data_IF_019577733008
#
_entry.id   IF_019577733008
#
_cell.length_a   1.000
_cell.length_b   1.000
_cell.length_c   1.000
_cell.angle_alpha   90.00
_cell.angle_beta   90.00
_cell.angle_gamma   90.00
#
_symmetry.space_group_name_H-M   'P 1'
#
loop_
_entity.id
_entity.type
_entity.pdbx_description
1 polymer ?
#
# COMPACT_ATOMS: atom_id res chain seq x y z
N UNK A 1 22.66 -26.10 1.32
CA UNK A 1 23.96 -25.17 1.22
C UNK A 1 23.95 -24.13 1.94
N UNK A 2 24.35 -22.93 2.88
CA UNK A 2 24.08 -21.96 2.21
C UNK A 2 25.60 -21.20 1.82
N UNK A 3 25.46 -20.36 0.85
CA UNK A 3 26.58 -19.86 -0.27
C UNK A 3 26.17 -18.40 -0.17
N UNK A 4 27.01 -17.35 -0.26
CA UNK A 4 26.62 -16.07 -0.28
C UNK A 4 25.24 -15.40 -0.02
N UNK A 5 25.22 -15.73 1.29
CA UNK A 5 23.66 -15.56 1.80
C UNK A 5 22.59 -16.30 1.77
N UNK A 6 22.27 -17.07 0.45
CA UNK A 6 21.69 -17.97 -0.07
C UNK A 6 21.44 -19.23 0.53
N UNK A 7 20.53 -19.72 0.32
CA UNK A 7 20.49 -21.11 1.00
C UNK A 7 19.68 -22.04 -0.32
N UNK A 8 20.67 -22.47 -0.66
CA UNK A 8 20.53 -23.38 -1.83
C UNK A 8 19.94 -25.06 -1.25
N UNK A 9 18.67 -25.07 -1.68
CA UNK A 9 17.80 -26.53 -1.59
C UNK A 9 18.62 -27.41 -2.89
N UNK A 10 18.58 -28.70 -2.23
CA UNK A 10 19.20 -29.85 -3.47
C UNK A 10 18.44 -30.40 -4.87
N UNK A 11 16.50 -29.48 -4.62
CA UNK A 11 16.03 -28.94 -6.18
C UNK A 11 15.87 -27.71 -6.34
N UNK A 12 17.30 -26.79 -5.90
CA UNK A 12 17.07 -25.21 -6.45
C UNK A 12 15.89 -24.72 -6.73
N UNK A 13 14.90 -25.12 -5.66
CA UNK A 13 13.39 -24.59 -5.61
C UNK A 13 13.29 -23.21 -4.74
N UNK A 14 14.56 -22.89 -3.84
CA UNK A 14 14.72 -21.83 -3.14
C UNK A 14 13.61 -21.44 -2.00
N UNK A 15 12.37 -23.09 -1.62
CA UNK A 15 11.55 -22.89 -0.42
C UNK A 15 12.49 -22.68 0.54
N UNK A 16 13.15 -23.25 1.34
CA UNK A 16 14.40 -23.17 2.25
C UNK A 16 14.40 -21.74 2.28
N UNK A 17 14.69 -20.79 1.66
CA UNK A 17 15.48 -19.62 1.69
C UNK A 17 14.74 -18.56 1.92
N UNK A 18 13.31 -18.52 1.12
CA UNK A 18 12.24 -17.93 1.33
C UNK A 18 11.40 -18.67 2.69
N UNK A 19 11.52 -19.64 3.48
CA UNK A 19 11.41 -19.85 4.99
C UNK A 19 11.97 -18.91 5.53
N UNK A 20 13.47 -18.84 5.67
CA UNK A 20 14.27 -18.09 6.18
C UNK A 20 14.23 -16.14 6.68
N UNK A 21 13.60 -15.99 4.66
CA UNK A 21 13.59 -14.65 4.31
C UNK A 21 12.58 -14.20 4.89
N UNK A 22 11.06 -14.81 4.46
CA UNK A 22 9.98 -13.88 4.76
C UNK A 22 9.99 -13.84 6.20
N UNK A 23 9.69 -14.30 7.48
CA UNK A 23 10.81 -14.14 9.19
C UNK A 23 11.36 -12.68 9.30
N UNK A 24 12.52 -12.54 8.30
CA UNK A 24 13.45 -11.59 8.36
C UNK A 24 12.43 -10.02 7.65
N UNK A 25 12.14 -10.34 6.53
CA UNK A 25 11.30 -9.09 6.31
C UNK A 25 10.48 -8.65 6.65
N UNK A 26 9.88 -9.57 7.60
CA UNK A 26 8.35 -9.27 8.15
C UNK A 26 9.02 -8.74 10.01
N UNK A 27 9.74 -8.97 10.15
CA UNK A 27 10.35 -9.12 12.15
C UNK A 27 11.05 -7.21 11.46
N UNK A 28 11.89 -7.15 10.27
CA UNK A 28 11.94 -5.38 9.91
C UNK A 28 10.91 -4.90 9.80
N UNK A 29 9.63 -5.29 8.70
CA UNK A 29 8.75 -4.77 8.87
C UNK A 29 7.56 -3.58 9.78
N UNK A 30 7.62 -5.20 10.76
CA UNK A 30 6.84 -4.80 12.15
C UNK A 30 8.13 -4.19 13.02
N UNK A 31 9.26 -3.78 12.79
CA UNK A 31 10.07 -2.54 13.99
C UNK A 31 9.75 -1.30 13.17
N UNK A 32 9.83 -1.43 11.71
CA UNK A 32 9.11 -0.09 11.11
C UNK A 32 8.06 0.36 11.34
N UNK A 33 7.29 -1.02 11.76
CA UNK A 33 5.53 -0.26 12.09
C UNK A 33 5.26 0.71 13.52
N UNK A 34 6.92 0.67 14.50
CA UNK A 34 6.76 1.71 14.97
C UNK A 34 7.33 3.14 15.19
N UNK A 35 8.12 3.29 14.00
CA UNK A 35 8.45 4.02 13.17
C UNK A 35 7.79 5.03 12.44
N UNK A 36 7.01 4.67 11.45
CA UNK A 36 6.51 5.02 10.44
C UNK A 36 5.03 4.80 11.05
N UNK A 37 4.37 5.52 11.93
CA UNK A 37 2.97 5.45 12.30
C UNK A 37 2.36 5.92 11.40
N UNK A 38 0.73 5.91 11.40
CA UNK A 38 -0.18 6.36 9.77
C UNK A 38 -0.21 7.74 10.04
N UNK A 39 -0.61 8.25 11.27
CA UNK A 39 -0.95 9.42 12.40
C UNK A 39 0.41 10.02 12.65
N UNK A 40 0.93 11.08 12.04
CA UNK A 40 2.02 11.52 12.66
C UNK A 40 3.34 11.12 11.99
N UNK A 41 4.73 11.65 12.52
CA UNK A 41 5.68 10.31 12.55
C UNK A 41 6.42 11.15 10.83
N UNK A 42 7.13 10.18 9.94
CA UNK A 42 8.27 10.92 8.86
C UNK A 42 7.50 10.84 8.11
N UNK A 43 8.01 11.84 6.92
CA UNK A 43 7.79 12.00 5.66
C UNK A 43 7.61 11.10 5.07
N UNK A 44 6.73 11.25 3.36
CA UNK A 44 7.15 10.18 2.20
C UNK A 44 8.02 9.94 2.03
N UNK A 45 9.17 10.43 1.62
CA UNK A 45 10.51 10.49 1.81
C UNK A 45 11.25 9.38 2.33
N UNK A 46 11.49 9.78 3.80
CA UNK A 46 11.91 8.59 4.70
C UNK A 46 11.15 7.19 4.56
N UNK A 47 9.52 7.22 4.28
CA UNK A 47 8.75 6.33 3.99
C UNK A 47 9.53 4.95 2.99
N UNK A 48 9.37 6.16 1.80
CA UNK A 48 10.41 5.19 0.61
C UNK A 48 11.91 5.02 0.67
N UNK A 49 12.88 5.63 1.43
CA UNK A 49 13.78 5.01 1.72
C UNK A 49 13.41 3.72 2.33
N UNK A 50 13.07 3.79 3.68
CA UNK A 50 12.60 2.19 4.00
C UNK A 50 12.06 1.11 3.58
N UNK A 51 11.13 1.49 2.36
CA UNK A 51 10.83 0.18 2.18
C UNK A 51 11.63 0.39 0.68
N UNK A 52 12.65 0.64 0.29
CA UNK A 52 14.13 0.35 -0.70
C UNK A 52 15.13 -0.25 0.18
N UNK A 53 15.20 0.01 1.48
CA UNK A 53 15.72 -1.09 2.19
C UNK A 53 14.73 -2.68 2.55
N UNK A 54 14.13 -2.37 2.78
CA UNK A 54 13.23 -3.99 2.44
C UNK A 54 13.55 -4.88 1.36
N UNK A 55 13.17 -3.55 0.20
CA UNK A 55 13.42 -4.11 -1.09
C UNK A 55 14.35 -5.12 -1.20
N UNK A 56 15.53 -4.07 -1.21
CA UNK A 56 17.33 -4.38 -1.59
C UNK A 56 17.32 -5.64 -0.78
N UNK A 57 16.76 -6.25 1.00
CA UNK A 57 17.05 -7.39 1.48
C UNK A 57 16.08 -8.54 0.32
N UNK A 58 14.96 -8.03 0.04
CA UNK A 58 14.43 -9.23 -0.43
C UNK A 58 14.57 -9.90 -1.66
N UNK A 59 15.00 -8.02 -2.68
CA UNK A 59 15.73 -8.84 -3.77
C UNK A 59 16.94 -9.45 -4.11
N UNK A 60 17.96 -9.53 -2.53
CA UNK A 60 19.18 -10.17 -2.93
C UNK A 60 19.36 -11.52 -3.41
N UNK A 61 20.31 -11.47 -4.35
CA UNK A 61 20.20 -13.04 -5.20
C UNK A 61 19.11 -13.27 -5.85
N UNK A 62 18.51 -12.23 -6.54
CA UNK A 62 17.54 -12.38 -7.39
C UNK A 62 17.60 -13.23 -8.57
N UNK A 63 18.77 -12.61 -9.20
CA UNK A 63 19.10 -13.49 -10.11
C UNK A 63 19.51 -14.98 -10.38
N UNK A 64 19.42 -15.24 -8.85
CA UNK A 64 19.87 -16.50 -8.93
C UNK A 64 18.82 -17.39 -8.95
N UNK A 65 17.63 -17.32 -7.67
CA UNK A 65 16.41 -17.63 -7.55
C UNK A 65 15.20 -17.14 -8.69
N UNK A 66 15.06 -16.01 -9.06
CA UNK A 66 14.11 -15.44 -9.94
C UNK A 66 13.61 -16.51 -11.35
N UNK A 67 15.02 -17.06 -11.86
CA UNK A 67 14.54 -18.32 -12.56
C UNK A 67 13.77 -19.16 -11.95
N UNK A 68 13.78 -19.97 -11.06
CA UNK A 68 13.12 -20.66 -10.43
C UNK A 68 12.13 -20.46 -9.04
N UNK A 69 11.44 -19.25 -9.24
CA UNK A 69 10.42 -18.53 -7.93
C UNK A 69 9.36 -19.56 -8.21
N UNK A 70 9.17 -20.27 -7.34
CA UNK A 70 7.67 -21.26 -7.43
C UNK A 70 6.90 -20.08 -6.47
N UNK A 71 5.37 -20.47 -6.76
CA UNK A 71 4.17 -20.03 -6.50
C UNK A 71 4.07 -20.32 -4.81
N UNK A 72 4.62 -20.62 -4.07
CA UNK A 72 4.94 -20.57 -2.20
C UNK A 72 5.62 -19.62 -2.24
N UNK A 73 6.74 -19.50 -2.40
CA UNK A 73 7.62 -18.22 -2.35
C UNK A 73 7.50 -16.90 -2.62
N UNK A 74 6.97 -16.93 -3.90
CA UNK A 74 6.19 -15.95 -4.47
C UNK A 74 5.37 -14.70 -3.76
N UNK A 75 4.26 -15.51 -2.81
CA UNK A 75 3.41 -15.35 -1.76
C UNK A 75 3.77 -14.71 -1.05
N UNK A 76 5.30 -15.53 -0.30
CA UNK A 76 5.88 -14.96 0.99
C UNK A 76 6.26 -13.46 0.57
N UNK A 77 6.98 -13.25 -0.80
CA UNK A 77 8.11 -12.44 -1.20
C UNK A 77 6.55 -11.41 -1.21
N UNK A 78 5.39 -11.50 -1.91
CA UNK A 78 4.34 -10.34 -2.29
C UNK A 78 3.68 -9.80 -0.43
N UNK A 79 3.38 -10.87 -0.09
CA UNK A 79 3.11 -10.82 1.51
C UNK A 79 4.12 -10.36 2.12
N UNK A 80 5.14 -10.23 2.07
CA UNK A 80 6.33 -9.31 2.60
C UNK A 80 6.04 -7.92 2.46
N UNK A 81 5.99 -7.83 1.10
CA UNK A 81 6.34 -6.48 0.23
C UNK A 81 5.04 -5.47 0.48
N UNK A 82 3.86 -6.32 0.81
CA UNK A 82 2.29 -5.44 1.13
C UNK A 82 2.61 -4.99 2.66
N UNK A 83 3.11 -5.46 3.35
CA UNK A 83 3.69 -4.71 4.91
C UNK A 83 4.41 -3.27 4.61
N UNK A 84 5.05 -3.13 3.62
CA UNK A 84 5.50 -1.93 3.35
C UNK A 84 5.02 -0.99 2.39
N UNK A 85 4.17 -1.79 1.60
CA UNK A 85 3.63 -0.69 0.17
C UNK A 85 2.60 -0.40 1.52
N UNK A 86 1.78 -1.02 2.58
CA UNK A 86 1.03 -0.24 3.38
C UNK A 86 1.39 0.82 4.32
N UNK A 87 2.86 0.74 4.89
CA UNK A 87 3.34 2.09 5.04
C UNK A 87 3.74 3.32 4.62
N UNK A 88 4.42 2.67 3.21
CA UNK A 88 3.94 4.07 2.43
C UNK A 88 2.79 4.82 2.53
N UNK A 89 1.56 3.88 1.92
CA UNK A 89 0.21 5.10 1.67
C UNK A 89 -0.18 5.33 3.11
N UNK A 90 0.28 4.89 4.26
CA UNK A 90 -0.06 4.98 5.79
C UNK A 90 -1.47 4.40 5.61
N UNK A 91 -1.59 3.51 4.87
CA UNK A 91 -3.13 2.38 5.09
C UNK A 91 -3.42 1.32 6.14
N UNK A 92 -4.32 0.93 6.21
CA UNK A 92 -5.03 0.04 6.92
C UNK A 92 -4.29 -1.38 6.52
N UNK A 93 -4.17 -2.34 7.68
CA UNK A 93 -3.73 -3.45 7.44
C UNK A 93 -3.96 -4.43 6.65
N UNK A 94 -5.68 -4.24 6.03
CA UNK A 94 -6.38 -4.87 5.65
C UNK A 94 -6.49 -4.56 4.07
N UNK A 95 -6.04 -3.57 3.56
CA UNK A 95 -5.77 -3.00 2.25
C UNK A 95 -5.02 -4.60 1.44
N UNK A 96 -5.76 -4.75 0.11
CA UNK A 96 -5.06 -5.49 -0.89
C UNK A 96 -3.55 -5.16 -1.14
N UNK A 97 -3.04 -6.18 -1.17
CA UNK A 97 -1.35 -6.12 -1.65
C UNK A 97 -1.43 -5.41 -3.02
N UNK A 98 -2.31 -5.65 -4.03
CA UNK A 98 -2.18 -5.02 -5.36
C UNK A 98 -2.82 -3.49 -5.35
N UNK A 99 -3.43 -3.24 -4.66
CA UNK A 99 -3.98 -1.56 -4.20
C UNK A 99 -3.03 -1.15 -3.29
N UNK A 100 -2.66 -1.73 -2.08
CA UNK A 100 -1.31 -0.63 -1.93
C UNK A 100 0.13 -0.74 -2.88
N UNK A 101 0.61 -1.78 -3.44
CA UNK A 101 1.25 -1.63 -4.26
C UNK A 101 0.99 -0.64 -5.47
N UNK A 102 0.04 -0.31 -5.89
CA UNK A 102 -0.27 0.50 -6.81
C UNK A 102 -0.41 2.28 -6.37
N UNK A 103 -0.85 2.01 -5.25
CA UNK A 103 -1.30 3.66 -4.12
C UNK A 103 0.57 3.78 -3.99
N UNK A 104 1.12 3.34 -3.85
CA UNK A 104 2.59 3.29 -3.01
C UNK A 104 3.26 3.74 -4.88
N UNK A 105 3.25 2.73 -5.27
CA UNK A 105 3.86 3.41 -6.44
C UNK A 105 5.41 1.87 -6.69
N UNK A 106 4.55 1.01 -6.30
CA UNK A 106 5.94 -0.07 -5.69
C UNK A 106 5.68 -1.50 -6.59
N UNK A 107 6.32 -1.60 -8.05
CA UNK A 107 6.19 -2.35 -8.81
C UNK A 107 6.45 -3.81 -7.91
N UNK A 108 5.41 -5.02 -8.23
CA UNK A 108 5.83 -6.24 -7.25
C UNK A 108 7.16 -6.78 -7.37
N UNK A 109 7.32 -7.09 -6.23
CA UNK A 109 9.09 -7.62 -6.15
C UNK A 109 9.39 -8.76 -7.34
N UNK A 110 8.32 -9.80 -7.75
CA UNK A 110 8.27 -11.18 -8.18
C UNK A 110 8.58 -10.28 -9.53
N UNK A 111 8.43 -9.25 -10.14
CA UNK A 111 8.38 -8.58 -11.59
C UNK A 111 9.88 -7.82 -11.38
N UNK A 112 10.10 -7.24 -9.98
CA UNK A 112 11.30 -6.40 -10.30
C UNK A 112 11.97 -7.47 -10.30
N UNK A 113 12.28 -8.95 -9.63
CA UNK A 113 13.26 -10.03 -9.51
C UNK A 113 13.48 -10.32 -11.13
N UNK A 114 12.44 -10.69 -11.78
CA UNK A 114 12.14 -10.73 -13.48
C UNK A 114 13.56 -10.06 -14.10
N UNK A 115 13.41 -8.90 -13.62
CA UNK A 115 14.22 -8.00 -14.41
C UNK A 115 15.94 -8.05 -13.72
N UNK A 116 16.39 -7.96 -12.82
CA UNK A 116 16.88 -8.16 -12.01
C UNK A 116 17.98 -9.44 -13.02
N UNK A 117 17.19 -10.73 -12.31
CA UNK A 117 17.81 -11.99 -13.29
C UNK A 117 18.06 -11.76 -14.62
N UNK A 118 16.93 -10.93 -15.55
CA UNK A 118 17.60 -10.69 -16.92
C UNK A 118 18.75 -10.13 -17.19
N UNK A 119 18.85 -8.84 -16.59
CA UNK A 119 20.06 -8.00 -16.63
C UNK A 119 20.88 -8.38 -16.39
N UNK A 120 21.14 -9.68 -15.17
CA UNK A 120 22.52 -10.47 -14.76
C UNK A 120 23.00 -11.34 -15.72
N UNK A 121 21.07 -11.93 -16.94
CA UNK A 121 22.21 -12.82 -17.57
C UNK A 121 22.22 -12.03 -18.98
N UNK A 122 21.90 -11.35 -19.32
CA UNK A 122 22.66 -10.35 -20.42
C UNK A 122 24.15 -9.88 -20.08
N UNK A 123 24.25 -9.29 -18.80
CA UNK A 123 25.45 -9.43 -18.42
C UNK A 123 26.88 -10.96 -18.55
N UNK A 124 26.56 -11.61 -18.36
CA UNK A 124 26.63 -12.74 -17.94
C UNK A 124 26.99 -13.10 -19.97
N UNK A 125 25.81 -13.18 -20.54
CA UNK A 125 26.40 -13.26 -22.19
C UNK A 125 27.04 -12.50 -22.29
N UNK A 126 27.37 -11.33 -22.70
CA UNK A 126 28.37 -10.64 -23.03
C UNK A 126 29.78 -10.66 -22.40
N UNK A 127 30.06 -10.54 -21.06
CA UNK A 127 31.12 -11.42 -20.46
C UNK A 127 31.81 -13.30 -20.85
N UNK A 128 30.69 -13.92 -21.28
CA UNK A 128 31.29 -15.36 -22.32
C UNK A 128 31.33 -14.89 -23.60
N UNK A 129 30.84 -13.68 -24.14
CA UNK A 129 31.39 -13.20 -25.75
C UNK A 129 32.22 -12.51 -25.34
N UNK A 130 33.42 -12.30 -24.13
CA UNK A 130 34.49 -11.49 -23.53
C UNK A 130 34.54 -9.75 -24.14
N UNK A 131 33.02 -9.81 -23.83
CA UNK A 131 32.28 -8.30 -23.69
C UNK A 131 32.38 -7.55 -22.44
N UNK A 132 32.84 -6.84 -22.41
CA UNK A 132 32.48 -5.56 -21.17
C UNK A 132 31.15 -4.74 -21.31
N UNK A 133 30.37 -5.01 -21.02
CA UNK A 133 28.95 -3.72 -21.48
C UNK A 133 28.89 -2.90 -20.77
N UNK A 134 29.25 -1.60 -21.46
CA UNK A 134 29.52 -0.09 -20.92
C UNK A 134 28.16 -0.18 -19.90
N UNK A 135 28.08 1.21 -18.78
CA UNK A 135 27.34 1.36 -17.72
C UNK A 135 26.24 1.98 -18.12
N UNK A 136 26.06 2.98 -19.74
CA UNK A 136 25.07 3.18 -20.65
C UNK A 136 24.30 1.68 -21.54
N UNK A 137 24.78 0.93 -22.22
CA UNK A 137 24.34 -0.25 -22.23
C UNK A 137 23.46 -0.84 -21.24
N UNK A 138 24.06 -0.76 -20.08
CA UNK A 138 22.93 -1.65 -18.98
C UNK A 138 21.95 -0.60 -18.81
N UNK A 139 22.20 0.55 -18.68
CA UNK A 139 21.01 1.65 -18.66
C UNK A 139 20.04 1.25 -19.41
N UNK A 140 19.72 0.71 -20.62
CA UNK A 140 19.05 0.92 -21.88
C UNK A 140 18.38 -0.07 -21.88
N UNK A 141 19.10 -1.50 -21.38
CA UNK A 141 18.48 -3.22 -21.10
C UNK A 141 17.36 -2.52 -19.63
N UNK A 142 18.11 -2.12 -18.62
CA UNK A 142 17.42 -1.90 -17.49
C UNK A 142 15.84 -0.90 -17.73
N UNK A 143 16.01 0.09 -18.57
CA UNK A 143 15.24 0.88 -19.39
C UNK A 143 13.88 -0.28 -19.84
N UNK A 144 14.57 -0.90 -21.16
CA UNK A 144 13.78 -1.81 -21.71
C UNK A 144 12.94 -3.06 -21.06
N UNK A 145 13.84 -3.43 -19.83
CA UNK A 145 12.91 -4.43 -19.04
C UNK A 145 11.86 -3.69 -17.95
N UNK A 146 12.26 -2.64 -17.32
CA UNK A 146 11.65 -1.90 -16.83
C UNK A 146 9.97 -1.83 -17.64
N UNK A 147 10.02 -1.21 -18.55
CA UNK A 147 9.10 -0.85 -19.57
C UNK A 147 8.13 -2.40 -19.49
N UNK A 148 8.86 -3.37 -20.10
CA UNK A 148 7.61 -4.45 -19.82
C UNK A 148 7.63 -4.88 -18.34
N UNK A 149 8.34 -4.57 -17.75
CA UNK A 149 7.56 -4.79 -16.29
C UNK A 149 6.56 -3.60 -16.26
N UNK A 150 6.43 -2.96 -16.49
CA UNK A 150 5.20 -2.21 -16.31
C UNK A 150 4.12 -2.20 -17.15
N UNK A 151 3.87 -3.16 -18.01
CA UNK A 151 3.47 -3.49 -19.27
C UNK A 151 2.69 -5.06 -18.17
N UNK A 152 3.79 -5.69 -17.95
CA UNK A 152 2.95 -7.08 -17.13
C UNK A 152 2.50 -6.13 -15.93
N UNK A 153 2.77 -5.62 -15.25
CA UNK A 153 1.90 -5.13 -14.12
C UNK A 153 0.82 -4.31 -14.69
N UNK A 154 0.41 -3.65 -15.40
CA UNK A 154 -0.87 -3.57 -15.87
C UNK A 154 -1.66 -4.26 -15.91
N UNK A 155 -1.49 -4.85 -17.00
CA UNK A 155 -1.91 -6.43 -17.51
C UNK A 155 -2.44 -7.25 -16.24
N UNK A 156 -1.46 -7.02 -15.30
CA UNK A 156 -1.85 -8.01 -13.90
C UNK A 156 -2.75 -7.00 -13.27
N UNK A 157 -3.19 -5.98 -13.33
CA UNK A 157 -4.45 -4.87 -12.71
C UNK A 157 -5.87 -5.15 -13.40
N UNK A 158 -5.30 -5.44 -14.62
CA UNK A 158 -6.50 -6.19 -15.37
C UNK A 158 -7.51 -6.88 -14.93
N UNK A 159 -6.98 -7.81 -13.72
CA UNK A 159 -8.08 -8.82 -13.39
C UNK A 159 -7.39 -9.11 -11.77
N UNK A 160 -8.05 -7.97 -11.26
CA UNK A 160 -7.45 -7.79 -9.54
C UNK A 160 -8.39 -8.75 -8.84
N UNK A 161 -7.49 -9.64 -7.50
CA UNK A 161 -8.26 -10.17 -6.86
C UNK A 161 -9.00 -9.74 -5.46
N UNK A 162 -8.40 -8.56 -4.89
CA UNK A 162 -8.98 -7.63 -4.04
C UNK A 162 -8.69 -6.10 -4.63
N UNK A 163 -9.61 -5.42 -3.73
CA UNK A 163 -9.39 -3.86 -4.12
C UNK A 163 -9.75 -3.46 -5.01
N UNK A 164 -10.75 -3.86 -5.30
CA UNK A 164 -11.58 -3.21 -7.06
C UNK A 164 -11.81 -1.86 -7.39
N UNK A 165 -12.33 -1.24 -6.05
CA UNK A 165 -12.69 0.12 -6.43
C UNK A 165 -11.39 1.23 -6.47
N UNK A 166 -10.19 0.30 -5.93
CA UNK A 166 -8.95 1.42 -6.14
C UNK A 166 -8.05 1.48 -7.40
N UNK A 167 -8.51 -0.24 -7.99
CA UNK A 167 -7.63 -0.26 -9.00
C UNK A 167 -8.41 0.35 -9.91
N UNK A 168 -9.59 -0.08 -10.01
CA UNK A 168 -10.34 0.27 -11.05
C UNK A 168 -10.57 2.03 -11.34
N UNK A 169 -10.50 2.61 -10.18
CA UNK A 169 -10.23 4.58 -10.02
C UNK A 169 -8.89 4.68 -10.73
N UNK A 170 -7.46 4.02 -10.21
CA UNK A 170 -5.86 4.25 -10.35
C UNK A 170 -5.64 3.67 -11.98
N UNK A 171 -5.74 2.54 -11.72
CA UNK A 171 -5.55 1.66 -13.12
C UNK A 171 -5.72 2.73 -14.84
N UNK A 172 -6.69 3.18 -15.14
CA UNK A 172 -6.69 4.02 -15.94
C UNK A 172 -5.45 5.23 -16.56
N UNK A 173 -4.68 5.66 -14.97
CA UNK A 173 -4.49 6.74 -15.08
C UNK A 173 -2.82 6.03 -14.74
N UNK A 174 -2.79 4.80 -15.14
CA UNK A 174 -1.65 3.96 -14.84
C UNK A 174 -0.32 4.73 -14.47
N UNK A 175 0.34 5.07 -16.04
CA UNK A 175 1.27 6.16 -15.91
C UNK A 175 1.16 7.36 -15.16
N UNK A 176 0.31 8.10 -15.65
CA UNK A 176 0.19 9.34 -14.73
C UNK A 176 0.13 9.54 -13.08
N UNK A 177 0.09 8.11 -12.99
CA UNK A 177 -0.36 8.14 -10.93
C UNK A 177 0.60 7.88 -10.84
N UNK A 178 1.59 6.90 -11.30
CA UNK A 178 3.21 6.44 -11.25
C UNK A 178 4.25 7.82 -11.38
N UNK A 179 4.29 8.06 -12.26
CA UNK A 179 5.08 9.57 -12.94
C UNK A 179 4.92 10.56 -11.89
N UNK A 180 3.93 11.24 -11.66
CA UNK A 180 3.36 11.98 -11.25
C UNK A 180 4.62 13.04 -10.20
N UNK A 181 4.64 13.91 -10.39
CA UNK A 181 6.40 14.62 -9.09
C UNK A 181 5.63 15.63 -8.27
N UNK A 182 4.14 15.61 -8.02
CA UNK A 182 3.71 16.34 -6.88
C UNK A 182 2.80 14.83 -6.10
N UNK A 183 2.17 15.76 -4.82
CA UNK A 183 1.28 15.22 -4.16
C UNK A 183 2.04 13.88 -3.10
N UNK A 184 1.66 13.66 -1.98
CA UNK A 184 1.73 12.51 -1.29
C UNK A 184 0.27 11.61 -0.50
N UNK A 185 0.37 10.59 -0.55
CA UNK A 185 -0.91 10.34 0.22
C UNK A 185 -0.84 10.29 2.03
N UNK A 186 -1.44 11.03 2.65
CA UNK A 186 -1.86 11.01 3.60
C UNK A 186 -2.21 10.36 3.98
N UNK A 187 -3.08 9.77 5.42
CA UNK A 187 -3.82 8.66 6.01
C UNK A 187 -5.13 8.88 5.62
N UNK A 188 -5.81 9.81 6.00
CA UNK A 188 -6.96 10.30 5.39
C UNK A 188 -7.23 10.34 4.17
N UNK A 189 -6.79 10.39 3.37
CA UNK A 189 -6.76 10.64 1.62
C UNK A 189 -6.50 8.93 1.38
N UNK A 190 -5.83 8.19 1.97
CA UNK A 190 -5.99 6.62 1.69
C UNK A 190 -6.81 6.37 2.22
N UNK A 191 -7.60 6.84 3.29
CA UNK A 191 -9.43 6.01 3.75
C UNK A 191 -10.23 6.47 2.70
N UNK A 192 -9.90 7.73 2.06
CA UNK A 192 -11.22 8.19 0.75
C UNK A 192 -10.81 6.80 -0.45
N UNK A 193 -9.69 6.91 -0.99
CA UNK A 193 -8.96 6.26 -1.97
C UNK A 193 -9.60 4.71 -1.94
N UNK A 194 -9.47 3.88 -0.52
CA UNK A 194 -9.80 3.23 -0.47
C UNK A 194 -10.70 2.19 0.20
N UNK A 195 -11.55 2.99 0.49
CA UNK A 195 -12.86 2.68 1.97
C UNK A 195 -12.54 2.36 2.87
N UNK A 196 -11.35 2.04 3.49
CA UNK A 196 -10.60 1.67 4.97
C UNK A 196 -10.45 2.64 6.18
N UNK A 197 -11.79 2.99 6.93
CA UNK A 197 -11.14 3.89 7.50
C UNK A 197 -12.86 4.49 7.98
N UNK A 198 -13.13 5.77 8.53
CA UNK A 198 -14.49 6.17 9.39
C UNK A 198 -15.36 5.82 8.57
N UNK A 199 -16.18 4.69 7.63
CA UNK A 199 -16.76 4.86 7.02
C UNK A 199 -18.04 3.60 7.62
N UNK A 200 -18.76 3.72 7.40
CA UNK A 200 -20.17 3.21 8.62
C UNK A 200 -20.17 1.52 8.02
N UNK A 201 -20.32 1.40 6.14
CA UNK A 201 -20.04 0.34 5.85
C UNK A 201 -18.79 -0.54 6.35
N UNK A 202 -17.00 -0.01 6.15
CA UNK A 202 -16.14 -0.57 6.52
C UNK A 202 -16.02 -1.01 7.95
N UNK A 203 -17.11 -0.36 8.70
CA UNK A 203 -16.77 -0.29 10.51
C UNK A 203 -17.81 -1.66 10.63
N UNK A 204 -18.71 -1.85 10.11
CA UNK A 204 -19.65 -2.80 10.20
C UNK A 204 -19.20 -4.39 9.49
N UNK A 205 -18.55 -4.21 8.62
CA UNK A 205 -17.37 -5.46 8.02
C UNK A 205 -16.39 -5.97 8.48
N UNK A 206 -15.72 -4.84 9.50
CA UNK A 206 -14.71 -5.60 10.17
C UNK A 206 -15.45 -5.67 11.80
N UNK A 207 -16.58 -5.63 12.40
CA UNK A 207 -17.44 -5.76 13.50
C UNK A 207 -16.96 -4.36 14.68
N UNK A 208 -16.90 -3.69 14.13
CA UNK A 208 -16.89 -2.39 15.17
C UNK A 208 -18.11 -1.30 15.12
N UNK A 209 -19.32 -1.63 14.48
CA UNK A 209 -20.51 -1.41 14.42
C UNK A 209 -21.22 -2.24 14.00
N UNK A 210 -22.69 -2.12 14.57
CA UNK A 210 -23.78 -3.11 14.20
C UNK A 210 -24.38 -2.81 12.93
N UNK A 211 -24.32 -1.52 12.46
CA UNK A 211 -25.32 -0.96 11.11
C UNK A 211 -23.72 -0.33 9.99
N UNK A 212 -24.05 -0.59 9.17
CA UNK A 212 -23.40 0.35 7.67
C UNK A 212 -23.57 1.81 7.85
N UNK A 213 -24.86 2.35 8.75
CA UNK A 213 -25.32 3.52 7.94
C UNK A 213 -24.55 4.35 8.45
N UNK A 214 -24.91 5.98 7.65
CA UNK A 214 -24.07 6.91 8.28
C UNK A 214 -24.52 7.53 9.34
N UNK A 215 -23.54 8.17 10.31
CA UNK A 215 -23.81 9.02 11.61
C UNK A 215 -24.19 10.19 11.26
N UNK A 216 -23.98 11.12 9.95
CA UNK A 216 -24.30 12.09 10.07
C UNK A 216 -25.07 13.15 9.17
N UNK A 217 -26.04 12.13 8.73
CA UNK A 217 -27.27 11.98 7.50
C UNK A 217 -28.24 11.12 7.92
N UNK A 218 -29.51 11.61 7.72
CA UNK A 218 -30.83 10.73 7.80
C UNK A 218 -30.82 10.29 6.71
N UNK A 219 -31.22 8.53 7.27
CA UNK A 219 -32.17 7.32 6.07
C UNK A 219 -30.57 7.32 4.55
N UNK A 220 -29.52 7.03 5.18
CA UNK A 220 -28.52 6.50 4.61
C UNK A 220 -27.99 5.03 4.78
N UNK A 221 -28.90 4.08 4.69
CA UNK A 221 -28.28 2.78 5.02
C UNK A 221 -27.29 2.16 4.85
N UNK A 222 -26.28 2.72 3.96
CA UNK A 222 -24.85 2.31 3.85
C UNK A 222 -23.61 3.90 3.77
N UNK A 223 -22.73 4.03 4.72
CA UNK A 223 -21.86 4.82 4.45
C UNK A 223 -21.05 4.67 3.82
N UNK A 224 -21.03 4.87 2.70
CA UNK A 224 -19.64 4.75 1.28
C UNK A 224 -18.83 5.70 0.96
N UNK A 225 -17.65 5.23 0.67
CA UNK A 225 -16.64 6.66 0.36
C UNK A 225 -17.53 7.64 -0.90
N UNK A 226 -18.30 7.13 -1.95
CA UNK A 226 -19.23 7.72 -2.47
C UNK A 226 -20.05 8.51 -1.79
N UNK A 227 -20.84 7.86 -0.80
CA UNK A 227 -21.48 8.83 -0.01
C UNK A 227 -21.19 9.75 0.62
N UNK A 228 -20.05 10.10 1.81
CA UNK A 228 -19.21 11.13 2.08
C UNK A 228 -18.81 11.85 1.39
N UNK A 229 -18.39 11.08 0.30
CA UNK A 229 -17.48 12.22 -0.61
C UNK A 229 -18.41 13.39 -1.71
N UNK A 230 -19.30 12.25 -2.11
CA UNK A 230 -19.99 13.39 -3.36
C UNK A 230 -21.82 13.37 -2.81
N UNK A 231 -22.39 12.90 -1.92
CA UNK A 231 -23.43 12.93 -1.35
C UNK A 231 -24.32 13.62 -0.12
N UNK A 232 -23.46 13.06 1.17
CA UNK A 232 -23.89 13.38 2.23
C UNK A 232 -23.85 14.55 2.51
N UNK A 233 -25.21 15.46 2.95
CA UNK A 233 -25.42 16.99 3.36
C UNK A 233 -24.67 17.40 4.31
N UNK A 234 -23.99 16.71 5.37
CA UNK A 234 -23.21 17.17 6.71
C UNK A 234 -21.78 17.72 6.01
N UNK A 235 -21.44 17.22 4.55
CA UNK A 235 -20.33 17.71 3.81
C UNK A 235 -20.38 18.44 2.76
N UNK A 236 -21.75 19.34 2.69
CA UNK A 236 -21.91 19.82 1.15
C UNK A 236 -21.05 21.35 1.59
N UNK A 237 -20.91 21.93 2.35
CA UNK A 237 -19.91 23.54 2.29
C UNK A 237 -18.45 22.59 2.12
N UNK A 238 -17.87 21.68 2.74
CA UNK A 238 -16.16 21.17 2.07
C UNK A 238 -16.73 20.72 0.73
N UNK A 239 -17.68 20.09 0.28
CA UNK A 239 -17.90 19.75 -1.28
C UNK A 239 -17.79 21.14 -2.01
N UNK A 240 -18.15 22.22 -1.89
CA UNK A 240 -18.38 23.64 -2.49
C UNK A 240 -16.91 24.06 -2.39
N UNK A 241 -16.44 23.94 -1.82
CA UNK A 241 -14.69 24.27 -1.36
C UNK A 241 -14.27 23.15 -2.27
N UNK A 242 -14.10 22.12 -2.65
CA UNK A 242 -13.32 21.08 -3.36
C UNK A 242 -13.63 21.48 -4.87
N UNK A 243 -15.19 21.57 -5.16
CA UNK A 243 -15.66 22.07 -6.34
C UNK A 243 -15.17 23.26 -6.93
N UNK A 244 -15.03 24.16 -6.33
CA UNK A 244 -14.82 26.04 -6.56
C UNK A 244 -13.01 25.47 -7.13
N UNK A 245 -12.51 24.35 -7.21
CA UNK A 245 -10.94 24.04 -7.49
C UNK A 245 -11.10 22.99 -8.96
N UNK A 246 -11.54 21.98 -8.51
CA UNK A 246 -11.53 21.01 -9.47
C UNK A 246 -12.70 20.56 -10.41
N UNK A 247 -13.28 21.66 -10.45
CA UNK A 247 -14.62 22.01 -11.20
C UNK A 247 -15.96 21.06 -10.59
N UNK A 248 -16.98 21.73 -11.27
CA UNK A 248 -18.45 20.90 -10.75
C UNK A 248 -18.72 19.51 -11.14
N UNK A 249 -17.89 19.17 -12.02
CA UNK A 249 -17.48 17.37 -12.25
C UNK A 249 -18.07 16.55 -11.11
N UNK A 250 -18.73 15.41 -11.47
CA UNK A 250 -18.69 14.22 -10.28
C UNK A 250 -17.71 14.31 -9.34
N UNK A 251 -18.11 13.59 -7.65
CA UNK A 251 -16.89 13.42 -7.45
C UNK A 251 -16.45 11.92 -6.48
N UNK A 252 -16.96 11.20 -7.66
CA UNK A 252 -16.41 9.99 -7.33
C UNK A 252 -14.48 9.66 -7.33
N UNK A 253 -14.69 8.44 -6.70
CA UNK A 253 -13.60 8.19 -6.99
C UNK A 253 -12.22 8.08 -7.72
N UNK A 254 -12.96 7.48 -9.12
CA UNK A 254 -12.24 7.80 -10.41
C UNK A 254 -11.93 9.40 -11.15
N UNK A 255 -12.73 10.50 -10.70
CA UNK A 255 -12.99 11.88 -11.21
C UNK A 255 -11.90 12.45 -9.94
N UNK A 256 -11.78 12.10 -8.39
CA UNK A 256 -10.88 12.21 -7.45
C UNK A 256 -9.44 11.96 -8.04
N UNK A 257 -9.20 10.90 -8.47
CA UNK A 257 -7.85 10.28 -8.78
C UNK A 257 -7.35 11.06 -10.15
N UNK A 258 -8.39 11.76 -11.00
CA UNK A 258 -7.91 12.48 -12.38
C UNK A 258 -7.47 13.56 -11.99
N UNK A 259 -8.28 13.98 -10.89
CA UNK A 259 -8.19 16.09 -10.45
C UNK A 259 -6.66 15.82 -9.77
N UNK A 260 -6.39 14.20 -8.68
CA UNK A 260 -5.31 14.01 -8.08
C UNK A 260 -4.05 14.69 -9.36
N UNK A 261 -4.30 13.84 -10.52
CA UNK A 261 -3.09 13.62 -11.23
C UNK A 261 -3.16 14.54 -12.11
N UNK A 262 -3.71 15.49 -12.25
CA UNK A 262 -3.67 16.78 -12.94
C UNK A 262 -2.69 18.07 -12.69
N UNK A 263 -2.84 17.98 -11.50
CA UNK A 263 -2.08 19.27 -10.91
C UNK A 263 -2.04 19.00 -9.61
N UNK A 264 -0.84 20.10 -9.04
CA UNK A 264 -0.64 20.27 -7.20
C UNK A 264 -1.82 20.71 -6.99
N UNK A 265 -2.06 21.78 -7.67
CA UNK A 265 -3.07 22.60 -6.45
C UNK A 265 -4.56 21.54 -6.45
N UNK A 266 -4.78 20.80 -7.73
CA UNK A 266 -6.17 20.07 -7.61
C UNK A 266 -5.80 18.44 -6.58
N UNK A 267 -4.33 18.18 -6.56
CA UNK A 267 -3.80 17.14 -5.55
C UNK A 267 -4.29 18.02 -4.18
N UNK A 268 -3.92 19.42 -3.65
CA UNK A 268 -4.22 20.01 -2.25
C UNK A 268 -5.32 20.47 -2.00
N UNK A 269 -6.20 20.61 -3.40
CA UNK A 269 -7.56 20.27 -2.73
C UNK A 269 -8.60 19.63 -2.32
N UNK A 270 -8.21 18.56 -2.98
CA UNK A 270 -8.50 17.24 -2.76
C UNK A 270 -8.01 16.72 -1.11
N UNK A 271 -6.85 16.63 -0.98
CA UNK A 271 -5.88 15.89 0.06
C UNK A 271 -6.77 17.22 1.03
N UNK A 272 -7.03 18.24 1.09
CA UNK A 272 -7.32 19.20 2.06
C UNK A 272 -8.92 18.99 2.73
N UNK A 273 -9.79 18.53 1.12
CA UNK A 273 -11.12 18.12 1.55
C UNK A 273 -11.37 16.38 2.21
N UNK A 274 -10.38 15.62 2.35
CA UNK A 274 -10.43 14.23 2.71
C UNK A 274 -10.01 14.55 4.13
N UNK A 275 -8.75 15.34 4.43
CA UNK A 275 -7.95 16.00 5.58
C UNK A 275 -9.67 16.37 6.94
N UNK A 276 -10.39 17.07 5.86
CA UNK A 276 -11.19 17.95 7.06
C UNK A 276 -12.16 17.15 7.17
N UNK A 277 -12.73 16.14 6.64
CA UNK A 277 -14.00 15.30 5.96
C UNK A 277 -13.59 14.01 7.19
N UNK A 278 -12.55 13.29 6.79
CA UNK A 278 -12.46 12.01 7.94
C UNK A 278 -12.00 12.67 9.12
N UNK A 279 -11.31 13.94 9.42
CA UNK A 279 -11.10 13.98 10.62
C UNK A 279 -12.53 13.95 11.32
N UNK A 280 -13.22 15.12 10.79
CA UNK A 280 -14.48 15.04 11.87
C UNK A 280 -15.44 14.18 12.07
N UNK A 281 -14.98 13.04 10.92
CA UNK A 281 -16.07 11.60 11.39
C UNK A 281 -15.27 10.74 12.47
N UNK A 282 -13.55 10.96 12.40
CA UNK A 282 -13.06 10.54 13.03
C UNK A 282 -13.38 10.89 14.56
N UNK A 283 -13.51 12.16 14.70
CA UNK A 283 -13.75 13.11 16.76
C UNK A 283 -14.97 12.35 16.74
N UNK A 284 -15.95 12.41 15.85
CA UNK A 284 -17.24 12.39 16.10
C UNK A 284 -17.96 10.44 16.38
N UNK A 285 -16.45 9.92 15.95
CA UNK A 285 -16.67 8.70 16.29
C UNK A 285 -15.77 8.29 17.59
N UNK A 286 -14.97 9.22 17.78
CA UNK A 286 -14.39 8.82 19.55
C UNK A 286 -15.55 9.56 20.36
N UNK A 287 -16.07 10.81 20.25
CA UNK A 287 -17.30 11.18 21.01
C UNK A 287 -17.85 10.24 21.47
N UNK A 288 -18.72 9.14 20.32
CA UNK A 288 -19.28 8.06 20.56
C UNK A 288 -18.84 6.73 20.92
N UNK A 289 -17.96 6.68 21.23
CA UNK A 289 -17.01 5.04 21.43
C UNK A 289 -17.12 5.69 23.45
N UNK A 290 -16.61 6.71 23.89
CA UNK A 290 -16.71 7.59 24.84
C UNK A 290 -17.93 7.49 25.65
N UNK A 291 -18.77 8.12 25.05
CA UNK A 291 -20.29 8.05 25.63
C UNK A 291 -21.04 6.77 25.32
N UNK A 292 -20.47 5.52 24.93
CA UNK A 292 -21.06 4.55 24.66
C UNK A 292 -20.82 3.81 26.15
N UNK A 293 -21.91 3.10 26.81
CA UNK A 293 -21.46 2.21 28.04
C UNK A 293 -20.76 1.00 27.54
N UNK A 294 -20.55 0.10 26.18
CA UNK A 294 -20.48 -0.96 25.66
C UNK A 294 -18.66 -0.79 25.98
N UNK A 295 -18.50 -1.99 26.32
CA UNK A 295 -16.86 -1.89 26.35
C UNK A 295 -16.24 -1.81 25.18
N UNK A 296 -15.17 -1.21 24.79
CA UNK A 296 -14.81 -0.94 23.23
C UNK A 296 -13.77 -2.18 22.99
N UNK A 297 -14.27 -2.64 21.51
CA UNK A 297 -13.06 -4.36 21.28
C UNK A 297 -11.73 -3.68 21.59
N UNK A 298 -11.40 -2.10 21.29
CA UNK A 298 -10.08 -2.18 21.75
C UNK A 298 -9.46 -2.62 23.50
N UNK A 299 -10.46 -2.17 24.30
CA UNK A 299 -10.40 -2.79 25.83
C UNK A 299 -9.94 -4.29 25.92
N UNK A 300 -10.71 -4.55 25.07
CA UNK A 300 -10.84 -6.34 25.01
C UNK A 300 -9.48 -6.85 24.34
N UNK A 301 -8.49 -6.10 23.79
CA UNK A 301 -7.27 -6.41 23.21
C UNK A 301 -6.33 -6.10 24.29
N UNK A 302 -6.47 -5.10 24.88
CA UNK A 302 -5.21 -4.44 25.78
C UNK A 302 -5.28 -5.46 27.02
N UNK A 303 -6.59 -6.21 27.67
CA UNK A 303 -7.03 -6.82 28.87
C UNK A 303 -5.94 -8.15 28.61
N UNK A 304 -5.53 -8.58 27.26
CA UNK A 304 -4.91 -9.55 26.86
C UNK A 304 -2.86 -9.03 27.26
N UNK A 305 -2.96 -8.22 27.89
CA UNK A 305 -1.64 -7.90 28.22
C UNK A 305 -1.28 -7.76 29.43
N UNK A 306 -2.38 -8.04 30.65
CA UNK A 306 -1.57 -7.53 32.13
C UNK A 306 -1.77 -8.97 32.69
N UNK A 307 -0.97 -9.19 33.10
CA UNK A 307 0.25 -10.19 34.13
C UNK A 307 1.03 -11.11 33.32
N UNK A 308 2.03 -10.40 33.52
CA UNK A 308 3.40 -10.84 34.08
C UNK A 308 4.21 -10.09 34.43
N UNK A 309 3.99 -9.73 35.65
CA UNK A 309 4.91 -9.31 36.72
C UNK A 309 4.41 -10.38 37.84
N UNK A 310 5.23 -11.08 38.07
CA UNK A 310 5.33 -11.43 39.04
C UNK A 310 6.52 -12.74 39.02
N UNK A 311 7.70 -12.69 38.84
CA UNK A 311 8.92 -13.83 39.33
C UNK A 311 10.09 -13.16 39.04
N UNK A 312 10.34 -12.77 40.90
CA UNK A 312 11.78 -12.23 40.86
C UNK A 312 12.18 -13.61 41.59
N UNK A 313 13.46 -14.01 41.10
CA UNK A 313 14.26 -14.95 42.03
C UNK A 313 14.93 -14.33 43.22
N UNK A 314 15.26 -15.32 44.22
CA UNK A 314 16.19 -15.01 45.67
C UNK A 314 16.97 -13.66 45.08
#
# INVERSE_FOLDING_TARGET
>A
MKYLGLVLDSRWNFVEHFRRLAPKLERTGAALKRLLPNLGGPNASCRRLYAGIVRSMALYGAPVWAPNLMRRPARALLTSQRVMAIRVIRGYRTISGEAANLLAGLPPWDLEAKVLARVFSLRADACRRGETPLPRQISVWRDELRRDLMAEWQQRLSQPRAGLAVIAAVSPLFEEWLERRHGVLTYRLTQVLTGHGSFGRFLFLIGREETPGCHHCEDRPEDTVEHTVAVCPAWAEHRQVLRDVVGDGDLSRPALVQAMVRSERDWDAVSSFCEAVMLAKEEAGRVREQTSSRPSRRERHSGRRGSRDDLRPP
#
